data_IF_652618701328
#
_entry.id   IF_652618701328
#
_cell.length_a   1.000
_cell.length_b   1.000
_cell.length_c   1.000
_cell.angle_alpha   90.00
_cell.angle_beta   90.00
_cell.angle_gamma   90.00
#
_symmetry.space_group_name_H-M   'P 1'
#
loop_
_entity.id
_entity.type
_entity.pdbx_description
1 polymer ?
#
# COMPACT_ATOMS: atom_id res chain seq x y z
N UNK A 1 22.98 17.15 -7.32
CA UNK A 1 21.58 16.78 -6.76
C UNK A 1 22.18 16.79 -5.16
N UNK A 2 21.76 17.30 -4.26
CA UNK A 2 22.26 17.35 -2.68
C UNK A 2 21.38 16.93 -2.51
N UNK A 3 21.97 15.92 -1.88
CA UNK A 3 21.19 14.63 -0.42
C UNK A 3 20.79 15.85 0.35
N UNK A 4 20.06 16.30 1.10
CA UNK A 4 19.14 16.56 2.10
C UNK A 4 19.98 16.31 3.21
N UNK A 5 20.16 17.20 4.34
CA UNK A 5 20.99 16.73 5.73
C UNK A 5 20.71 15.66 6.76
N UNK A 6 19.68 15.06 6.06
CA UNK A 6 18.67 13.64 7.23
C UNK A 6 19.48 12.36 6.94
N UNK A 7 20.15 12.10 5.58
CA UNK A 7 20.79 10.75 5.06
C UNK A 7 22.53 10.88 5.58
N UNK A 8 22.90 10.72 6.46
CA UNK A 8 24.50 10.66 6.80
C UNK A 8 24.42 9.16 6.28
N UNK A 9 25.50 9.07 4.93
CA UNK A 9 25.69 7.74 4.21
C UNK A 9 26.34 6.58 6.00
N UNK A 10 25.91 5.48 6.58
CA UNK A 10 26.31 4.84 7.21
C UNK A 10 27.67 4.02 6.31
N UNK A 11 28.65 3.43 7.02
CA UNK A 11 29.94 2.94 6.36
C UNK A 11 29.67 1.18 7.15
N UNK A 12 29.26 0.44 6.04
CA UNK A 12 29.98 -0.81 6.44
C UNK A 12 31.24 -1.82 6.26
N UNK A 13 31.57 -2.74 7.24
CA UNK A 13 32.79 -3.11 7.20
C UNK A 13 32.70 -4.07 5.80
N UNK A 14 34.05 -4.14 5.19
CA UNK A 14 33.86 -5.37 3.89
C UNK A 14 33.37 -7.01 4.64
N UNK A 15 34.24 -7.41 5.46
CA UNK A 15 33.71 -8.76 5.92
C UNK A 15 32.54 -8.54 6.24
N UNK A 16 32.15 -7.87 6.94
CA UNK A 16 30.71 -8.00 7.67
C UNK A 16 29.99 -8.11 6.43
N UNK A 17 30.38 -8.05 5.37
CA UNK A 17 29.09 -7.32 4.20
C UNK A 17 29.43 -9.17 3.52
N UNK A 18 30.43 -9.52 3.15
CA UNK A 18 31.01 -10.58 2.66
C UNK A 18 30.29 -11.76 3.60
N UNK A 19 30.25 -11.85 4.95
CA UNK A 19 29.77 -12.82 5.57
C UNK A 19 28.18 -12.92 5.45
N UNK A 20 27.28 -11.75 5.63
CA UNK A 20 25.88 -11.88 4.98
C UNK A 20 25.95 -12.13 3.80
N UNK A 21 26.90 -12.43 2.42
CA UNK A 21 26.76 -12.87 0.77
C UNK A 21 26.84 -13.94 0.61
N UNK A 22 28.21 -14.71 2.10
CA UNK A 22 28.34 -16.14 2.04
C UNK A 22 27.13 -16.79 2.86
N UNK A 23 26.46 -16.78 3.75
CA UNK A 23 24.65 -16.65 3.98
C UNK A 23 24.04 -17.04 3.50
N UNK A 24 23.87 -15.85 2.01
CA UNK A 24 22.82 -15.81 1.41
C UNK A 24 23.10 -16.95 -0.21
N UNK A 25 24.67 -17.49 -0.03
CA UNK A 25 24.91 -18.45 -0.95
C UNK A 25 25.72 -17.40 -2.21
N UNK A 26 25.66 -16.04 -1.96
CA UNK A 26 26.24 -15.13 -2.89
C UNK A 26 27.48 -14.78 -3.20
N UNK A 27 28.56 -14.63 -4.19
CA UNK A 27 30.00 -14.45 -4.42
C UNK A 27 30.30 -13.00 -3.56
N UNK A 28 31.51 -13.38 -2.78
CA UNK A 28 32.32 -12.53 -2.19
C UNK A 28 32.33 -11.26 -2.79
N UNK A 29 32.20 -9.71 -2.48
CA UNK A 29 32.86 -8.71 -2.95
C UNK A 29 33.93 -8.82 -2.41
N UNK A 30 34.77 -8.20 -3.38
CA UNK A 30 36.29 -7.91 -3.51
C UNK A 30 36.27 -6.05 -3.80
N UNK A 31 37.32 -5.24 -2.72
CA UNK A 31 37.47 -4.14 -2.95
C UNK A 31 38.52 -3.76 -3.10
N UNK A 32 39.42 -3.03 -3.99
CA UNK A 32 41.07 -2.75 -3.81
C UNK A 32 40.79 -1.66 -2.88
N UNK A 33 42.23 -0.56 -2.01
CA UNK A 33 42.34 0.18 -1.52
C UNK A 33 41.73 1.45 -1.93
N UNK A 34 41.34 1.82 -1.42
CA UNK A 34 40.46 3.13 -1.55
C UNK A 34 39.22 2.68 -2.99
N UNK A 35 38.88 1.85 -2.44
CA UNK A 35 37.42 1.64 -3.32
C UNK A 35 36.13 1.11 -2.56
N UNK A 36 35.27 1.93 -2.93
CA UNK A 36 33.96 1.50 -2.05
C UNK A 36 32.75 0.97 -2.43
N UNK A 37 31.95 0.37 -2.51
CA UNK A 37 30.44 -0.07 -3.02
C UNK A 37 29.60 0.48 -2.62
N UNK A 38 28.29 0.63 -2.90
CA UNK A 38 27.25 0.99 -3.39
C UNK A 38 26.75 0.64 -2.43
N UNK A 39 25.56 0.57 -1.22
CA UNK A 39 24.41 -0.30 -0.65
C UNK A 39 23.16 0.37 -1.10
N UNK A 40 22.18 -0.41 -1.15
CA UNK A 40 20.77 0.90 -0.88
C UNK A 40 20.09 -0.50 -0.88
N UNK A 41 19.25 0.02 0.05
CA UNK A 41 18.58 -1.13 1.37
C UNK A 41 17.38 -0.85 0.05
N UNK A 42 16.70 -2.29 -0.07
CA UNK A 42 15.43 -2.69 -0.80
C UNK A 42 13.89 -1.80 -0.35
N UNK A 43 13.87 -1.49 0.60
CA UNK A 43 12.71 -0.94 1.49
C UNK A 43 12.70 0.38 1.52
N UNK A 44 13.91 0.72 1.26
CA UNK A 44 13.59 2.92 1.38
C UNK A 44 13.72 3.15 -0.42
N UNK A 45 14.07 2.06 -1.22
CA UNK A 45 14.24 2.49 -2.88
C UNK A 45 13.98 2.21 -3.56
N UNK A 46 12.93 2.77 -4.48
CA UNK A 46 12.34 2.18 -5.36
C UNK A 46 13.56 1.25 -6.99
N UNK A 47 12.83 0.38 -7.20
CA UNK A 47 13.59 -0.41 -8.19
C UNK A 47 14.35 0.85 -9.56
N UNK A 48 13.51 1.56 -9.86
CA UNK A 48 13.74 2.91 -10.89
C UNK A 48 14.70 3.50 -10.31
N UNK A 49 14.74 3.81 -9.04
CA UNK A 49 15.89 4.25 -8.31
C UNK A 49 17.33 3.86 -8.52
N UNK A 50 17.34 2.73 -8.33
CA UNK A 50 18.08 1.49 -8.22
C UNK A 50 18.88 1.31 -9.75
N UNK A 51 17.86 1.30 -10.65
CA UNK A 51 18.87 1.36 -11.87
C UNK A 51 19.11 2.78 -12.51
N UNK A 52 18.56 4.09 -12.43
CA UNK A 52 19.43 5.14 -12.19
C UNK A 52 20.35 5.53 -11.74
N UNK A 53 20.55 5.37 -10.23
CA UNK A 53 22.07 4.63 -9.26
C UNK A 53 22.64 3.71 -10.03
N UNK A 54 22.46 2.60 -10.46
CA UNK A 54 23.32 1.93 -11.28
C UNK A 54 24.32 2.04 -12.75
N UNK A 55 23.18 2.75 -13.32
CA UNK A 55 23.94 4.06 -14.54
C UNK A 55 24.97 4.73 -13.95
N UNK A 56 24.26 5.57 -13.21
CA UNK A 56 25.15 6.62 -12.98
C UNK A 56 26.37 5.77 -12.49
N UNK A 57 26.93 5.21 -11.53
CA UNK A 57 28.06 4.01 -11.50
C UNK A 57 28.89 4.03 -12.60
N UNK A 58 28.15 3.43 -13.90
CA UNK A 58 29.19 3.47 -14.92
C UNK A 58 29.65 4.27 -14.93
N UNK A 59 30.07 5.46 -15.02
CA UNK A 59 30.43 6.94 -15.13
C UNK A 59 31.93 7.38 -14.29
N UNK A 60 32.46 5.69 -13.60
CA UNK A 60 33.40 6.00 -12.69
C UNK A 60 33.38 7.08 -11.70
N UNK A 61 32.58 7.70 -10.56
CA UNK A 61 32.15 8.14 -9.82
C UNK A 61 33.25 7.92 -8.59
N UNK A 62 33.75 9.53 -8.36
CA UNK A 62 34.88 9.42 -6.96
C UNK A 62 33.97 10.04 -6.18
N UNK A 63 34.09 9.43 -5.05
CA UNK A 63 33.72 10.96 -3.75
C UNK A 63 34.55 10.60 -2.69
N UNK A 64 34.62 11.87 -1.82
CA UNK A 64 35.57 12.35 -1.22
C UNK A 64 34.83 11.66 0.30
N UNK A 65 35.91 11.14 1.59
CA UNK A 65 35.61 10.68 2.39
C UNK A 65 36.95 10.36 3.44
N UNK A 66 36.89 11.20 4.28
CA UNK A 66 38.04 11.38 5.41
C UNK A 66 39.35 12.11 4.61
N UNK A 67 39.16 13.37 4.10
CA UNK A 67 39.69 13.80 3.00
C UNK A 67 40.35 12.97 2.40
N UNK A 68 40.43 11.76 1.70
CA UNK A 68 40.79 10.91 0.77
C UNK A 68 40.27 10.58 -0.33
N UNK A 69 39.99 10.49 -1.98
CA UNK A 69 39.21 10.61 -2.82
C UNK A 69 38.99 8.75 -2.71
N UNK A 70 38.05 8.35 -3.17
CA UNK A 70 37.61 7.14 -3.65
C UNK A 70 36.83 6.95 -4.54
N UNK A 71 37.10 5.72 -5.26
CA UNK A 71 36.22 5.37 -6.38
C UNK A 71 35.36 4.58 -5.85
N UNK A 72 34.12 4.55 -6.73
CA UNK A 72 33.13 3.56 -6.39
C UNK A 72 32.81 2.61 -7.23
N UNK A 73 32.81 1.17 -6.59
CA UNK A 73 32.29 0.08 -7.46
C UNK A 73 31.46 0.49 -8.37
N UNK A 74 31.11 -0.05 -9.76
CA UNK A 74 29.91 -0.19 -10.68
C UNK A 74 28.85 -0.85 -10.54
N UNK A 75 28.41 -1.52 -9.16
CA UNK A 75 27.60 -2.41 -8.83
C UNK A 75 26.74 -1.49 -8.11
N UNK A 76 25.42 -1.52 -7.74
CA UNK A 76 24.71 -1.42 -6.56
C UNK A 76 24.37 -2.57 -5.93
N UNK A 77 25.13 -2.84 -4.12
CA UNK A 77 24.90 -3.80 -3.64
C UNK A 77 23.60 -3.60 -2.66
N UNK A 78 22.25 -4.22 -2.83
CA UNK A 78 20.95 -4.27 -2.40
C UNK A 78 21.06 -5.82 -1.61
N UNK A 79 21.40 -6.08 -1.31
CA UNK A 79 21.03 -7.78 -0.38
C UNK A 79 20.86 -7.33 0.91
N UNK A 80 20.03 -7.71 1.45
CA UNK A 80 19.37 -6.79 2.47
C UNK A 80 20.33 -7.42 4.15
N UNK A 81 20.41 -6.07 4.61
CA UNK A 81 21.33 -6.32 6.16
C UNK A 81 19.91 -6.25 6.93
N UNK A 82 19.53 -7.23 7.61
CA UNK A 82 18.12 -7.52 8.70
C UNK A 82 18.29 -6.04 9.34
N UNK A 83 16.94 -5.36 8.74
CA UNK A 83 16.61 -3.81 9.19
C UNK A 83 16.18 -3.88 10.63
N UNK A 84 17.20 -3.53 11.65
CA UNK A 84 16.52 -3.32 13.15
C UNK A 84 15.96 -1.76 12.62
N UNK A 85 14.70 -1.54 13.50
CA UNK A 85 14.03 0.03 14.14
C UNK A 85 15.06 0.57 14.19
N UNK A 86 16.41 0.77 14.86
CA UNK A 86 17.18 1.84 14.72
C UNK A 86 18.19 1.72 13.41
N UNK A 87 18.48 0.92 12.89
CA UNK A 87 19.13 0.95 11.54
C UNK A 87 18.08 0.60 10.47
N UNK A 88 17.62 1.63 9.61
CA UNK A 88 17.11 1.80 8.39
C UNK A 88 18.51 1.90 7.53
N UNK A 89 19.37 0.87 7.13
CA UNK A 89 20.16 1.34 6.36
C UNK A 89 19.61 1.23 4.99
N UNK A 90 19.51 2.65 4.29
CA UNK A 90 18.50 3.17 2.75
C UNK A 90 20.02 3.38 2.47
N UNK A 91 20.56 4.24 2.73
CA UNK A 91 22.34 4.27 1.57
C UNK A 91 23.26 4.32 2.82
N UNK A 92 24.51 3.19 2.13
CA UNK A 92 25.47 3.04 2.79
C UNK A 92 26.74 2.94 2.52
N UNK A 93 28.08 2.95 2.24
CA UNK A 93 29.55 2.73 1.41
C UNK A 93 30.06 1.49 2.37
N UNK A 94 29.89 0.50 1.46
CA UNK A 94 30.93 -1.11 1.61
C UNK A 94 32.08 -0.23 1.26
N UNK A 95 33.09 -0.56 2.18
CA UNK A 95 34.56 0.02 2.32
C UNK A 95 35.31 -1.07 2.85
N UNK A 96 36.64 -1.39 2.77
CA UNK A 96 37.29 -2.16 3.15
C UNK A 96 37.87 -2.32 4.84
N UNK A 97 38.03 -2.88 5.35
CA UNK A 97 37.95 -3.30 7.01
C UNK A 97 38.82 -2.08 7.93
N UNK A 98 40.18 -1.84 6.69
CA UNK A 98 40.99 -0.96 7.81
C UNK A 98 40.74 0.23 7.39
N UNK A 99 39.64 0.94 5.97
CA UNK A 99 39.57 1.80 5.78
C UNK A 99 38.18 2.16 6.84
N UNK A 100 37.62 1.17 7.28
CA UNK A 100 35.90 1.32 8.41
C UNK A 100 36.78 1.60 9.57
N UNK A 101 38.10 0.82 9.95
CA UNK A 101 38.60 0.71 11.34
C UNK A 101 38.77 2.41 11.68
N UNK A 102 39.64 2.86 10.55
CA UNK A 102 40.26 4.40 10.44
C UNK A 102 38.70 5.28 10.76
N UNK A 103 38.02 5.20 10.03
CA UNK A 103 36.80 6.47 9.55
C UNK A 103 36.13 6.16 11.31
N UNK A 104 35.73 4.99 11.76
CA UNK A 104 35.17 4.71 12.97
C UNK A 104 35.52 5.34 14.39
N UNK A 105 37.24 5.06 14.28
CA UNK A 105 38.19 5.03 15.48
C UNK A 105 37.69 4.18 16.52
N UNK A 106 37.15 2.88 15.69
CA UNK A 106 36.57 1.75 16.81
C UNK A 106 35.28 2.29 17.96
N UNK A 107 34.53 3.11 16.80
CA UNK A 107 33.30 3.33 17.22
C UNK A 107 32.15 3.17 16.80
N UNK A 108 32.30 1.78 16.10
CA UNK A 108 31.48 0.72 15.35
C UNK A 108 30.45 0.26 16.35
N UNK A 109 29.15 0.19 15.86
CA UNK A 109 27.98 -0.77 16.50
C UNK A 109 27.82 -2.19 15.29
N UNK A 110 28.43 -2.97 16.26
CA UNK A 110 28.47 -4.70 15.69
C UNK A 110 26.82 -5.07 15.95
N UNK A 111 26.57 -6.25 14.89
CA UNK A 111 25.05 -6.79 14.62
C UNK A 111 25.58 -8.27 14.39
N UNK A 112 24.72 -8.79 15.44
CA UNK A 112 24.94 -10.26 14.64
C UNK A 112 23.80 -10.79 14.09
N UNK A 113 23.83 -10.83 12.98
CA UNK A 113 22.49 -11.60 12.00
C UNK A 113 22.64 -13.08 11.97
N UNK A 114 21.74 -14.13 12.67
CA UNK A 114 21.47 -15.19 12.78
C UNK A 114 20.09 -15.79 11.40
N UNK A 115 20.50 -16.65 10.63
CA UNK A 115 19.84 -17.42 9.95
C UNK A 115 19.42 -18.58 10.49
N UNK A 116 17.81 -18.98 10.70
CA UNK A 116 17.56 -20.26 11.02
C UNK A 116 17.78 -21.51 9.91
N UNK A 117 17.65 -22.39 10.96
CA UNK A 117 18.27 -23.68 10.10
C UNK A 117 16.86 -24.26 9.35
N UNK A 118 16.40 -24.34 7.85
CA UNK A 118 15.24 -25.23 7.07
C UNK A 118 14.91 -26.02 8.13
N UNK A 119 15.90 -26.93 8.57
CA UNK A 119 15.66 -28.12 9.05
C UNK A 119 14.80 -28.13 10.37
N UNK A 120 14.94 -26.94 11.08
CA UNK A 120 14.18 -27.19 12.27
C UNK A 120 12.69 -26.41 12.14
N UNK A 121 12.98 -25.54 11.04
CA UNK A 121 11.91 -24.66 11.00
C UNK A 121 10.41 -25.72 10.22
N UNK A 122 11.06 -26.98 8.99
CA UNK A 122 9.98 -27.34 8.79
C UNK A 122 9.45 -28.89 9.25
N UNK A 123 10.48 -29.05 11.06
CA UNK A 123 10.01 -30.11 11.96
C UNK A 123 8.78 -29.67 12.03
N UNK A 124 8.95 -28.40 13.07
CA UNK A 124 8.99 -27.50 14.44
C UNK A 124 7.64 -26.58 14.17
N UNK A 125 7.83 -26.05 12.76
CA UNK A 125 6.82 -24.73 12.29
C UNK A 125 7.59 -23.59 12.51
N UNK A 126 7.55 -22.29 11.97
CA UNK A 126 8.57 -21.36 11.96
C UNK A 126 8.10 -20.72 13.59
N UNK A 127 6.76 -20.51 13.52
CA UNK A 127 6.11 -19.96 15.03
C UNK A 127 6.57 -20.26 15.98
N UNK A 128 7.07 -21.37 15.80
CA UNK A 128 7.26 -22.36 17.44
C UNK A 128 8.75 -22.25 17.68
N UNK A 129 9.52 -22.04 16.43
CA UNK A 129 10.87 -21.75 16.43
C UNK A 129 11.12 -20.83 17.03
N UNK A 130 10.49 -19.82 16.82
CA UNK A 130 10.61 -18.29 17.12
C UNK A 130 10.38 -17.97 18.03
N UNK A 131 9.27 -18.46 18.94
CA UNK A 131 9.11 -18.42 20.15
C UNK A 131 9.81 -19.36 21.07
N UNK A 132 9.97 -19.95 20.93
CA UNK A 132 11.64 -20.85 21.25
C UNK A 132 12.98 -20.11 21.61
N UNK A 133 13.08 -19.42 20.31
CA UNK A 133 14.46 -18.46 20.23
C UNK A 133 13.94 -16.99 21.10
N UNK A 134 13.18 -16.27 20.69
CA UNK A 134 12.60 -15.34 21.85
C UNK A 134 12.87 -15.65 23.19
N UNK A 135 12.18 -16.61 23.84
CA UNK A 135 12.53 -17.13 25.60
C UNK A 135 13.62 -17.16 25.72
N UNK A 136 14.44 -17.55 24.65
CA UNK A 136 16.06 -17.53 25.24
C UNK A 136 16.97 -16.48 25.56
N UNK A 137 16.66 -15.60 24.09
CA UNK A 137 17.00 -14.42 24.21
C UNK A 137 16.50 -13.25 24.49
N UNK A 138 15.40 -13.42 25.46
CA UNK A 138 14.96 -12.83 26.54
C UNK A 138 15.89 -12.82 27.90
N UNK A 139 15.74 -14.27 28.06
CA UNK A 139 16.64 -14.76 29.51
C UNK A 139 18.19 -14.20 29.05
N UNK A 140 18.20 -14.00 28.50
CA UNK A 140 20.05 -13.49 28.44
C UNK A 140 19.96 -11.90 28.35
N UNK A 141 18.89 -10.79 27.97
CA UNK A 141 18.53 -9.68 28.30
C UNK A 141 19.23 -9.26 26.47
N UNK A 142 19.55 -9.89 25.83
CA UNK A 142 19.67 -9.06 24.31
C UNK A 142 18.56 -8.72 23.58
N UNK A 143 18.83 -7.52 23.02
CA UNK A 143 17.91 -6.71 22.45
C UNK A 143 17.92 -7.66 20.73
N UNK A 144 16.56 -7.86 19.71
CA UNK A 144 16.84 -8.88 18.98
C UNK A 144 15.86 -8.31 18.17
N UNK A 145 16.00 -8.20 16.73
CA UNK A 145 14.89 -8.28 15.81
C UNK A 145 14.62 -9.01 14.98
N UNK A 146 13.88 -9.65 14.75
CA UNK A 146 13.47 -10.62 13.36
C UNK A 146 12.51 -10.57 12.65
N UNK A 147 12.92 -10.84 11.31
CA UNK A 147 11.65 -10.89 10.30
C UNK A 147 10.59 -10.95 10.34
N UNK A 148 9.88 -12.06 11.39
CA UNK A 148 8.36 -12.69 11.91
C UNK A 148 7.61 -11.06 12.41
N UNK A 149 9.15 -10.58 13.52
CA UNK A 149 8.21 -9.39 14.01
C UNK A 149 7.86 -8.23 13.43
N UNK A 150 8.79 -8.21 12.32
CA UNK A 150 8.82 -7.23 11.31
C UNK A 150 7.84 -7.18 10.41
N UNK A 151 7.47 -8.55 9.82
CA UNK A 151 6.31 -8.91 8.90
C UNK A 151 5.01 -8.52 10.22
N UNK A 152 5.01 -9.54 11.00
CA UNK A 152 3.85 -9.33 11.80
C UNK A 152 3.71 -7.41 12.29
N UNK A 153 4.27 -6.71 12.62
CA UNK A 153 4.00 -5.36 12.65
C UNK A 153 3.58 -4.13 11.65
N UNK A 154 4.11 -4.92 10.07
CA UNK A 154 3.70 -4.35 8.74
C UNK A 154 2.33 -5.22 8.33
N UNK A 155 2.02 -6.26 8.56
CA UNK A 155 0.76 -6.71 8.71
C UNK A 155 -0.33 -6.19 9.88
N UNK A 156 0.04 -6.36 11.26
CA UNK A 156 -1.08 -5.26 11.63
C UNK A 156 -1.11 -3.63 11.37
N UNK A 157 -0.34 -3.30 10.77
CA UNK A 157 -0.49 -1.86 10.17
C UNK A 157 -1.16 -2.01 9.01
N UNK A 158 -1.48 -2.80 8.35
CA UNK A 158 -1.52 -3.01 7.04
C UNK A 158 -3.03 -3.44 7.07
N UNK A 159 -3.52 -3.92 8.00
CA UNK A 159 -4.98 -4.92 8.61
C UNK A 159 -5.47 -3.38 9.37
N UNK A 160 -4.79 -2.84 10.25
CA UNK A 160 -5.46 -1.96 11.06
C UNK A 160 -5.90 -0.47 9.92
N UNK A 161 -5.25 -0.08 9.14
CA UNK A 161 -5.17 0.80 7.91
C UNK A 161 -6.69 0.37 7.27
N UNK A 162 -6.34 -0.90 6.47
CA UNK A 162 -7.74 -1.13 5.58
C UNK A 162 -8.88 -1.34 6.56
N UNK A 163 -8.86 -1.58 7.99
CA UNK A 163 -10.08 -1.78 8.10
C UNK A 163 -11.01 -0.12 8.65
N UNK A 164 -10.12 1.18 8.55
CA UNK A 164 -9.93 2.35 9.19
C UNK A 164 -10.90 2.79 7.98
N UNK A 165 -9.92 2.07 6.50
CA UNK A 165 -10.10 2.45 5.27
C UNK A 165 -11.77 1.89 4.77
N UNK A 166 -11.91 0.72 4.97
CA UNK A 166 -13.38 -0.07 4.62
C UNK A 166 -14.51 0.74 5.27
N UNK A 167 -14.17 1.06 6.70
CA UNK A 167 -15.04 1.62 7.45
C UNK A 167 -15.74 3.22 7.17
N UNK A 168 -14.40 4.07 6.64
CA UNK A 168 -14.25 5.44 6.27
C UNK A 168 -15.09 5.36 5.04
N UNK A 169 -14.89 4.06 3.91
CA UNK A 169 -15.87 3.98 2.80
C UNK A 169 -17.27 3.34 2.80
N UNK A 170 -17.30 2.86 4.10
CA UNK A 170 -18.76 2.29 4.23
C UNK A 170 -20.17 3.99 5.04
N UNK A 171 -19.09 4.89 5.51
CA UNK A 171 -20.11 5.49 6.07
C UNK A 171 -19.96 6.68 4.96
N UNK A 172 -19.10 7.34 4.09
CA UNK A 172 -19.25 8.07 3.11
C UNK A 172 -20.47 7.39 1.87
N UNK A 173 -20.57 5.97 1.60
CA UNK A 173 -21.58 5.49 0.68
C UNK A 173 -23.09 6.06 1.76
N UNK A 174 -23.31 5.60 2.88
CA UNK A 174 -24.44 6.06 3.58
C UNK A 174 -24.61 7.50 3.47
N UNK A 175 -23.85 8.38 3.73
CA UNK A 175 -23.68 10.14 3.51
C UNK A 175 -24.26 10.39 2.43
N UNK A 176 -23.28 9.81 1.11
CA UNK A 176 -23.49 9.91 0.03
C UNK A 176 -25.12 9.61 -0.49
N UNK A 177 -25.57 8.58 -0.33
CA UNK A 177 -26.90 7.57 -0.81
C UNK A 177 -27.81 8.86 -0.26
N UNK A 178 -27.98 8.89 1.46
CA UNK A 178 -28.81 9.82 2.06
C UNK A 178 -28.27 11.21 1.29
N UNK A 179 -27.96 11.70 1.22
CA UNK A 179 -27.99 12.94 0.74
C UNK A 179 -28.53 13.35 -0.68
N UNK A 180 -28.34 12.19 -1.72
CA UNK A 180 -28.73 11.83 -3.17
C UNK A 180 -30.44 11.72 -3.08
N UNK A 181 -30.44 10.87 -2.25
CA UNK A 181 -31.83 10.34 -1.87
C UNK A 181 -32.88 11.91 -1.23
N UNK A 182 -32.08 12.44 -0.31
CA UNK A 182 -33.01 13.77 -0.19
C UNK A 182 -33.15 14.47 -0.88
N UNK A 183 -32.19 15.15 -1.75
CA UNK A 183 -32.22 15.68 -3.47
C UNK A 183 -33.51 15.11 -4.38
N UNK A 184 -33.35 14.01 -4.14
CA UNK A 184 -34.12 13.24 -5.21
C UNK A 184 -35.74 13.11 -4.85
N UNK A 185 -36.02 12.93 -3.31
CA UNK A 185 -37.62 13.12 -2.96
C UNK A 185 -37.84 14.97 -3.24
N UNK A 186 -37.23 15.67 -2.49
CA UNK A 186 -37.33 16.99 -2.48
C UNK A 186 -37.62 17.78 -3.98
N UNK A 187 -36.83 17.21 -5.13
CA UNK A 187 -37.13 17.55 -6.36
C UNK A 187 -38.43 16.57 -6.87
N UNK A 188 -38.46 15.89 -6.36
CA UNK A 188 -39.74 14.79 -6.59
C UNK A 188 -41.30 15.22 -6.28
N UNK A 189 -41.20 15.98 -4.98
CA UNK A 189 -42.48 16.69 -4.29
C UNK A 189 -42.56 18.12 -5.28
N UNK A 190 -41.61 19.13 -5.46
CA UNK A 190 -41.79 20.22 -6.30
C UNK A 190 -42.58 19.77 -7.64
N UNK A 191 -42.21 18.23 -8.45
CA UNK A 191 -42.46 18.01 -9.60
C UNK A 191 -43.79 17.24 -9.56
N UNK A 192 -44.28 17.10 -8.09
CA UNK A 192 -45.81 16.69 -7.13
C UNK A 192 -47.11 17.29 -8.61
N UNK A 193 -47.05 18.50 -8.63
CA UNK A 193 -47.66 19.36 -9.43
C UNK A 193 -47.97 18.93 -10.50
N UNK A 194 -46.63 18.81 -11.42
CA UNK A 194 -46.66 18.50 -12.82
C UNK A 194 -46.93 17.34 -13.06
N UNK A 195 -47.18 16.35 -12.07
CA UNK A 195 -47.28 14.75 -12.17
C UNK A 195 -48.99 14.68 -12.17
N UNK A 196 -49.59 15.37 -11.63
CA UNK A 196 -50.85 15.92 -11.14
C UNK A 196 -51.70 16.11 -12.36
N UNK A 197 -50.65 16.87 -12.65
CA UNK A 197 -51.75 17.63 -14.09
C UNK A 197 -51.36 16.62 -15.37
N UNK A 198 -50.55 16.04 -15.41
CA UNK A 198 -50.25 14.64 -15.75
C UNK A 198 -51.39 14.00 -15.98
N UNK A 199 -51.65 13.27 -14.38
CA UNK A 199 -52.53 12.07 -14.34
C UNK A 199 -54.06 12.93 -15.04
N UNK A 200 -54.15 14.01 -14.70
CA UNK A 200 -55.57 15.28 -14.83
C UNK A 200 -55.63 15.02 -16.74
N UNK A 201 -54.42 14.83 -17.68
CA UNK A 201 -54.44 14.73 -18.91
C UNK A 201 -54.54 13.47 -19.13
N UNK A 202 -55.14 12.29 -18.58
CA UNK A 202 -54.99 11.20 -19.01
C UNK A 202 -53.76 9.94 -19.27
N UNK A 203 -52.29 10.33 -18.60
CA UNK A 203 -51.26 9.31 -18.40
C UNK A 203 -51.60 8.23 -17.42
N UNK A 204 -50.56 7.11 -18.16
CA UNK A 204 -51.03 5.90 -17.36
C UNK A 204 -49.92 5.82 -16.00
N UNK A 205 -50.30 5.26 -15.25
CA UNK A 205 -49.31 5.06 -14.43
C UNK A 205 -47.85 4.49 -14.27
N UNK A 206 -48.45 3.54 -15.23
CA UNK A 206 -46.84 2.67 -15.77
C UNK A 206 -45.99 3.97 -16.57
N UNK A 207 -46.61 4.88 -17.16
CA UNK A 207 -46.06 5.91 -17.70
C UNK A 207 -45.18 6.52 -16.76
N UNK A 208 -46.03 6.94 -15.37
CA UNK A 208 -45.30 8.18 -14.77
C UNK A 208 -44.16 7.34 -14.01
N UNK A 209 -44.10 5.96 -13.47
CA UNK A 209 -43.71 5.48 -12.86
C UNK A 209 -41.90 4.68 -13.72
N UNK A 210 -41.85 4.95 -15.22
CA UNK A 210 -41.31 4.52 -15.52
C UNK A 210 -40.31 5.46 -16.45
N UNK A 211 -40.78 6.78 -16.23
CA UNK A 211 -40.11 7.81 -16.27
C UNK A 211 -39.42 8.50 -14.62
N UNK A 212 -40.17 8.23 -13.78
CA UNK A 212 -39.25 8.52 -12.36
C UNK A 212 -38.41 7.37 -12.46
N UNK A 213 -38.82 6.26 -12.80
CA UNK A 213 -37.16 5.17 -12.43
C UNK A 213 -36.73 5.35 -13.41
N UNK A 214 -36.52 6.18 -14.46
CA UNK A 214 -35.87 6.68 -15.47
C UNK A 214 -34.32 7.76 -14.70
N UNK A 215 -35.44 8.83 -14.54
CA UNK A 215 -34.59 9.67 -13.79
C UNK A 215 -33.91 9.34 -12.43
N UNK A 216 -34.07 8.61 -11.37
CA UNK A 216 -33.39 7.49 -10.77
C UNK A 216 -32.03 6.92 -11.04
N UNK A 217 -32.07 6.49 -12.20
CA UNK A 217 -31.02 5.59 -12.62
C UNK A 217 -30.28 6.86 -13.31
N UNK A 218 -30.92 8.41 -13.40
CA UNK A 218 -29.54 9.25 -13.82
C UNK A 218 -29.07 9.64 -12.85
N UNK A 219 -29.89 10.32 -11.69
CA UNK A 219 -29.33 10.63 -10.58
C UNK A 219 -28.39 9.72 -9.68
N UNK A 220 -27.96 8.31 -9.25
CA UNK A 220 -27.60 7.77 -8.73
C UNK A 220 -26.27 6.70 -9.80
N UNK A 221 -26.69 6.50 -10.81
CA UNK A 221 -25.83 6.29 -12.22
C UNK A 221 -24.77 7.02 -12.50
N UNK A 222 -24.69 8.40 -12.34
CA UNK A 222 -23.94 9.14 -13.00
C UNK A 222 -22.60 9.66 -11.67
N UNK A 223 -23.25 9.66 -10.28
CA UNK A 223 -22.38 9.70 -8.71
C UNK A 223 -21.29 8.27 -9.39
N UNK A 224 -22.29 6.99 -9.35
CA UNK A 224 -21.38 5.64 -9.30
C UNK A 224 -20.53 5.71 -10.03
N UNK A 225 -20.71 5.56 -11.38
CA UNK A 225 -20.00 5.66 -12.75
C UNK A 225 -18.56 6.45 -12.66
N UNK A 226 -18.62 7.69 -12.37
CA UNK A 226 -17.61 8.92 -11.62
C UNK A 226 -16.39 8.11 -10.35
N UNK A 227 -17.45 7.63 -9.97
CA UNK A 227 -16.53 6.97 -8.68
C UNK A 227 -16.18 6.04 -9.32
N UNK A 228 -16.60 4.79 -9.82
CA UNK A 228 -15.76 3.64 -10.37
C UNK A 228 -14.81 4.06 -11.28
N UNK A 229 -15.00 5.20 -12.53
CA UNK A 229 -13.94 5.05 -13.34
C UNK A 229 -12.63 6.54 -12.38
N UNK A 230 -12.81 6.70 -11.48
CA UNK A 230 -12.00 7.46 -10.80
C UNK A 230 -11.16 6.74 -9.85
N UNK A 231 -11.74 5.52 -9.13
CA UNK A 231 -11.10 4.45 -8.68
C UNK A 231 -10.14 3.62 -9.08
N UNK A 232 -10.28 3.40 -10.46
CA UNK A 232 -9.01 2.59 -11.50
C UNK A 232 -7.74 3.48 -11.49
N UNK A 233 -7.47 4.79 -11.80
CA UNK A 233 -6.43 5.50 -11.69
C UNK A 233 -5.77 5.42 -10.39
N UNK A 234 -6.40 6.14 -9.00
CA UNK A 234 -5.91 6.08 -8.13
C UNK A 234 -5.68 4.84 -7.63
N UNK A 235 -6.36 3.61 -7.65
CA UNK A 235 -5.87 1.95 -7.83
C UNK A 235 -4.50 1.75 -8.15
N UNK A 236 -4.34 2.62 -9.54
CA UNK A 236 -3.27 1.83 -9.84
C UNK A 236 -1.78 3.10 -9.59
N UNK A 237 -2.37 4.19 -9.03
CA UNK A 237 -1.19 4.61 -8.30
C UNK A 237 -0.76 4.35 -6.90
N UNK A 238 -1.76 4.17 -6.05
CA UNK A 238 -1.30 3.22 -5.11
C UNK A 238 -0.55 1.99 -5.18
N UNK A 239 -0.67 1.38 -6.48
CA UNK A 239 0.11 0.02 -6.71
C UNK A 239 1.24 -0.12 -6.98
N UNK A 240 1.46 1.10 -7.77
CA UNK A 240 2.67 1.61 -8.19
C UNK A 240 3.84 2.22 -6.97
N UNK A 241 3.04 2.53 -6.10
CA UNK A 241 3.94 3.21 -4.54
C UNK A 241 3.96 1.99 -3.54
N UNK A 242 3.02 0.84 -3.27
CA UNK A 242 3.54 -0.16 -2.63
C UNK A 242 3.58 -1.50 -2.90
N UNK A 243 3.24 -1.89 -4.02
CA UNK A 243 3.91 -2.72 -4.67
C UNK A 243 5.17 -3.33 -5.47
N UNK A 244 6.18 -3.86 -4.65
CA UNK A 244 6.89 -4.28 -5.54
C UNK A 244 6.50 -5.73 -7.03
N UNK A 245 7.03 -5.61 -7.64
CA UNK A 245 5.98 -5.99 -8.85
C UNK A 245 6.44 -7.49 -9.08
N UNK A 246 5.70 -8.49 -8.00
CA UNK A 246 6.09 -9.86 -8.55
C UNK A 246 4.98 -10.42 -9.48
N UNK A 247 4.82 -10.87 -10.46
CA UNK A 247 3.76 -11.16 -11.53
C UNK A 247 2.55 -11.81 -10.90
N UNK A 248 3.29 -12.57 -9.72
CA UNK A 248 1.64 -13.63 -8.94
C UNK A 248 1.33 -12.59 -8.02
N UNK A 249 1.54 -11.32 -7.55
CA UNK A 249 1.28 -10.80 -6.84
C UNK A 249 0.09 -9.26 -7.49
N UNK A 250 0.19 -9.33 -8.31
CA UNK A 250 -0.61 -8.10 -8.88
C UNK A 250 -1.88 -8.89 -9.30
N UNK A 251 -1.99 -10.62 -9.86
CA UNK A 251 -2.83 -11.15 -10.05
C UNK A 251 -4.03 -11.04 -9.01
N UNK A 252 -3.51 -11.48 -7.65
CA UNK A 252 -4.10 -11.61 -6.21
C UNK A 252 -4.92 -9.93 -6.23
N UNK A 253 -3.87 -8.89 -6.65
CA UNK A 253 -4.68 -7.80 -6.01
C UNK A 253 -5.30 -7.03 -6.72
N UNK A 254 -5.56 -7.34 -8.14
CA UNK A 254 -6.65 -7.45 -9.02
C UNK A 254 -7.95 -7.84 -9.11
N UNK A 255 -7.65 -9.14 -8.66
CA UNK A 255 -8.89 -10.02 -8.23
C UNK A 255 -9.31 -9.52 -7.23
N UNK A 256 -8.67 -9.11 -5.61
CA UNK A 256 -8.99 -8.74 -4.31
C UNK A 256 -9.59 -7.45 -5.01
N UNK A 257 -9.32 -6.23 -5.85
CA UNK A 257 -9.60 -5.12 -5.85
C UNK A 257 -11.08 -5.61 -6.93
N UNK A 258 -11.59 -6.11 -7.70
CA UNK A 258 -12.47 -5.82 -8.24
C UNK A 258 -13.70 -6.80 -7.91
N UNK A 259 -12.97 -7.74 -6.60
CA UNK A 259 -14.08 -8.43 -5.97
C UNK A 259 -14.72 -7.36 -4.92
N UNK A 260 -14.05 -5.98 -4.32
CA UNK A 260 -14.43 -5.13 -3.18
C UNK A 260 -15.17 -4.14 -4.73
N UNK A 261 -15.01 -3.62 -5.41
CA UNK A 261 -15.47 -2.69 -6.30
C UNK A 261 -16.89 -3.60 -6.58
N UNK A 262 -17.14 -4.82 -7.31
CA UNK A 262 -17.96 -5.59 -6.95
C UNK A 262 -19.10 -5.49 -5.74
N UNK A 263 -18.34 -6.02 -4.54
CA UNK A 263 -19.17 -5.79 -3.46
C UNK A 263 -19.97 -4.05 -3.31
N UNK A 264 -19.66 -3.70 -3.36
CA UNK A 264 -19.98 -2.20 -3.49
C UNK A 264 -20.82 -1.55 -4.61
N UNK A 265 -20.71 -2.37 -5.89
CA UNK A 265 -21.75 -1.90 -6.71
C UNK A 265 -23.01 -2.74 -6.18
N UNK A 266 -23.17 -3.91 -5.71
CA UNK A 266 -24.39 -4.44 -5.43
C UNK A 266 -25.14 -4.11 -4.27
N UNK A 267 -24.14 -3.47 -3.20
CA UNK A 267 -24.76 -2.65 -2.12
C UNK A 267 -25.48 -1.34 -2.82
N UNK A 268 -24.82 -0.96 -3.57
CA UNK A 268 -25.65 0.66 -4.16
C UNK A 268 -26.85 0.30 -5.21
N UNK A 269 -26.65 -1.30 -5.58
CA UNK A 269 -27.79 -1.69 -6.72
C UNK A 269 -28.59 -2.21 -5.74
N UNK A 270 -28.75 -2.65 -4.49
CA UNK A 270 -29.53 -2.72 -3.97
C UNK A 270 -30.43 -1.48 -3.29
N UNK A 271 -29.86 -0.57 -2.85
CA UNK A 271 -30.32 0.96 -2.68
C UNK A 271 -30.80 1.72 -3.47
N UNK A 272 -30.35 1.40 -5.03
CA UNK A 272 -31.23 1.91 -6.15
C UNK A 272 -32.45 1.33 -6.39
N UNK A 273 -32.89 -0.01 -5.26
CA UNK A 273 -34.00 -0.66 -5.86
C UNK A 273 -34.53 -0.41 -5.25
N UNK A 274 -34.42 -0.32 -3.60
CA UNK A 274 -34.87 0.53 -2.68
C UNK A 274 -35.79 1.69 -3.10
N UNK A 275 -35.03 2.71 -3.37
CA UNK A 275 -35.11 3.76 -3.48
C UNK A 275 -36.47 4.04 -4.92
N UNK A 276 -36.50 2.91 -5.72
CA UNK A 276 -37.11 3.02 -6.92
C UNK A 276 -38.40 2.53 -6.08
N UNK A 277 -38.38 1.63 -5.45
CA UNK A 277 -39.77 1.47 -4.35
C UNK A 277 -40.59 1.92 -3.73
N UNK A 278 -39.57 2.64 -3.66
CA UNK A 278 -40.76 3.96 -2.56
C UNK A 278 -41.16 5.28 -3.50
N UNK A 279 -40.27 5.67 -4.09
CA UNK A 279 -40.71 6.09 -5.41
C UNK A 279 -41.84 6.34 -5.91
N UNK A 280 -41.77 4.64 -6.64
CA UNK A 280 -43.21 4.05 -7.26
C UNK A 280 -44.19 4.02 -6.13
N UNK A 281 -44.23 3.82 -5.07
CA UNK A 281 -45.45 3.90 -3.75
C UNK A 281 -46.08 5.07 -3.94
N UNK A 282 -45.31 6.47 -3.60
CA UNK A 282 -44.72 7.65 -3.58
C UNK A 282 -45.94 7.71 -4.90
N UNK A 283 -45.95 7.65 -6.12
CA UNK A 283 -46.54 8.16 -7.68
C UNK A 283 -48.11 7.91 -7.15
N UNK A 284 -47.91 6.74 -6.67
CA UNK A 284 -49.61 4.94 -7.22
C UNK A 284 -50.02 5.99 -5.97
N UNK A 285 -49.72 6.85 -4.50
CA UNK A 285 -50.34 7.33 -3.59
C UNK A 285 -50.78 8.63 -3.87
N UNK A 286 -50.08 9.61 -5.14
CA UNK A 286 -50.54 10.76 -5.68
C UNK A 286 -51.80 10.64 -6.41
N UNK A 287 -52.24 9.23 -7.03
CA UNK A 287 -53.11 8.69 -8.20
C UNK A 287 -54.42 8.38 -7.26
N UNK A 288 -54.55 8.10 -5.55
CA UNK A 288 -55.83 7.82 -5.19
C UNK A 288 -55.92 8.94 -5.02
N UNK A 289 -57.46 9.58 -5.58
CA UNK A 289 -58.37 10.55 -5.17
C UNK A 289 -58.51 10.67 -3.85
N UNK A 290 -58.12 11.74 -3.42
CA UNK A 290 -58.69 12.68 -1.87
C UNK A 290 -60.09 12.47 -1.98
N UNK A 291 -60.89 11.55 -1.45
CA UNK A 291 -62.19 11.80 -1.24
C UNK A 291 -61.97 12.83 -0.39
N UNK A 292 -62.49 13.90 -0.76
CA UNK A 292 -63.17 15.19 0.18
C UNK A 292 -64.22 14.49 0.71
N UNK A 293 -63.97 14.77 1.42
CA UNK A 293 -65.34 14.42 3.10
C UNK A 293 -65.69 15.90 3.23
#
# INVERSE_FOLDING_TARGET
MEIEREDTPHIIALSGYNELLKQAGEKPLALKDHQAAVYLGTALYSDEFKEIMSKALQKNIHVTMDGKTWSLGKKVMNKEIVADRAITLGFALIVPDKAYEQMTAGNGTTYLDGVLKPSKTEKQGLIRVYQEMNQKLDKVGISYECFLQSLGRRMFYGVCASYITIYLAVIFLIIGNTVISVQFLTNQQKIGRRYQTLIRLGATPNALCRSARKQINWYFGIPVFLGAAGSIPAMASLFSLFVETGEGTQKVLLLSASGMILLLLIVELIYILEVKKLSDRYLLYLMVPEREE
#
